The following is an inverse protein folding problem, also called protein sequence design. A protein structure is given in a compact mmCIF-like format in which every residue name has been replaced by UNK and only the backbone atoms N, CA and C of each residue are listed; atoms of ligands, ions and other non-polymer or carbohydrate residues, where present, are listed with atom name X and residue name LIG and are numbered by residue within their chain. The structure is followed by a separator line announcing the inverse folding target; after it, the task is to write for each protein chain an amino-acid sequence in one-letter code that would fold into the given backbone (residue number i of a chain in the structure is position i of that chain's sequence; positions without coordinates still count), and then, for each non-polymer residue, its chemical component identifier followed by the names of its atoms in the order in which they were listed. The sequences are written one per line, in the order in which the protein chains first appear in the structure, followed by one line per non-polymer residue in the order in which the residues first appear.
data_IF_655419980448
#
_entry.id   IF_655419980448
#
_cell.length_a   1.000
_cell.length_b   1.000
_cell.length_c   1.000
_cell.angle_alpha   90.00
_cell.angle_beta   90.00
_cell.angle_gamma   90.00
#
_symmetry.space_group_name_H-M   'P 1'
#
loop_
_entity.id
_entity.type
_entity.pdbx_description
1 polymer ?
#
# COMPACT_ATOMS: atom_id res chain seq x y z
N UNK A 1 0.52 18.66 -19.21
CA UNK A 1 1.19 18.04 -18.60
C UNK A 1 0.49 17.86 -17.01
N UNK A 2 0.23 16.69 -16.91
CA UNK A 2 -0.70 16.74 -15.50
C UNK A 2 0.39 16.41 -14.52
N UNK A 3 0.18 17.54 -13.46
CA UNK A 3 1.76 17.41 -12.67
C UNK A 3 1.04 16.43 -11.87
N UNK A 4 1.44 15.08 -11.89
CA UNK A 4 1.41 14.12 -11.42
C UNK A 4 1.28 13.92 -9.69
N UNK A 5 0.97 14.26 -8.84
CA UNK A 5 1.06 14.47 -7.88
C UNK A 5 1.83 13.33 -7.00
N UNK A 6 2.96 14.24 -6.34
CA UNK A 6 4.14 13.92 -5.80
C UNK A 6 3.84 12.15 -5.56
N UNK A 7 4.74 11.07 -5.72
CA UNK A 7 5.01 9.86 -5.63
C UNK A 7 5.00 9.46 -4.04
N UNK A 8 5.80 10.34 -3.40
CA UNK A 8 5.24 10.47 -1.31
C UNK A 8 3.82 10.08 -1.29
N UNK A 9 2.65 10.37 -2.37
CA UNK A 9 1.63 10.55 -2.03
C UNK A 9 0.77 8.83 -2.34
N UNK A 10 1.53 8.18 -2.85
CA UNK A 10 1.43 6.77 -3.38
C UNK A 10 1.84 5.92 -2.70
N UNK A 11 2.92 5.70 -1.63
CA UNK A 11 3.66 5.35 -0.55
C UNK A 11 3.01 5.67 0.58
N UNK A 12 2.81 7.08 0.93
CA UNK A 12 1.79 7.33 2.34
C UNK A 12 0.75 6.49 2.04
N UNK A 13 -0.31 6.25 0.87
CA UNK A 13 -1.15 5.57 0.80
C UNK A 13 -0.81 3.74 1.10
N UNK A 14 -0.04 3.69 0.40
CA UNK A 14 0.26 2.06 0.69
C UNK A 14 0.72 1.47 1.82
N UNK A 15 1.52 2.50 2.59
CA UNK A 15 1.82 1.69 3.87
C UNK A 15 0.77 2.04 5.23
N UNK A 16 -0.34 3.21 4.94
CA UNK A 16 -1.39 3.10 4.91
C UNK A 16 -2.31 1.82 5.07
N UNK A 17 -2.67 1.43 3.70
CA UNK A 17 -3.14 0.08 3.47
C UNK A 17 -2.42 -1.32 4.26
N UNK A 18 -0.66 -1.50 3.93
CA UNK A 18 -0.53 -2.43 4.86
C UNK A 18 -0.60 -2.46 6.78
N UNK A 19 -0.29 -1.34 7.24
CA UNK A 19 -1.00 -1.05 8.52
C UNK A 19 -2.15 -1.62 9.15
N UNK A 20 -3.21 -0.89 7.95
CA UNK A 20 -4.12 -1.14 8.66
C UNK A 20 -4.48 -2.69 8.45
N UNK A 21 -4.25 -3.13 6.97
CA UNK A 21 -4.40 -4.76 7.18
C UNK A 21 -3.88 -5.30 7.82
N UNK A 22 -2.99 -5.59 8.60
CA UNK A 22 -2.28 -6.18 9.48
C UNK A 22 -2.62 -5.53 10.75
N UNK A 23 -2.99 -4.88 11.33
CA UNK A 23 -4.10 -4.06 12.26
C UNK A 23 -5.26 -5.23 12.57
N UNK A 24 -5.93 -5.35 11.02
CA UNK A 24 -7.37 -6.31 11.14
C UNK A 24 -6.80 -7.37 11.32
N UNK A 25 -5.85 -7.93 10.67
CA UNK A 25 -5.20 -9.49 11.00
C UNK A 25 -5.02 -9.81 12.58
N UNK A 26 -4.27 -8.86 13.74
CA UNK A 26 -4.50 -8.92 14.39
C UNK A 26 -5.25 -8.81 15.57
N UNK A 27 -6.29 -7.82 15.27
CA UNK A 27 -7.29 -7.57 15.74
C UNK A 27 -8.46 -7.92 15.69
N UNK A 28 -8.89 -8.41 14.77
CA UNK A 28 -10.32 -9.09 13.91
C UNK A 28 -9.85 -10.47 14.64
N UNK A 29 -11.56 -10.83 15.32
CA UNK A 29 -12.20 -12.20 15.74
C UNK A 29 -12.57 -12.61 14.50
N UNK A 30 -11.97 -12.15 13.05
CA UNK A 30 -12.09 -13.12 11.99
C UNK A 30 -11.39 -14.11 12.16
N UNK A 31 -11.82 -15.72 11.74
CA UNK A 31 -11.44 -16.90 11.34
C UNK A 31 -10.26 -16.65 10.64
N UNK A 32 -9.40 -17.98 9.99
CA UNK A 32 -8.07 -17.74 9.44
C UNK A 32 -8.55 -17.19 7.82
N UNK A 33 -9.50 -17.93 7.16
CA UNK A 33 -10.48 -17.59 5.74
C UNK A 33 -10.00 -15.66 5.42
N UNK A 34 -10.48 -15.13 7.22
CA UNK A 34 -10.87 -13.87 6.78
C UNK A 34 -9.75 -13.17 7.12
N UNK A 35 -8.90 -13.39 7.79
CA UNK A 35 -7.67 -13.03 7.85
C UNK A 35 -6.79 -12.95 6.53
N UNK A 36 -7.15 -13.90 5.87
CA UNK A 36 -6.32 -14.07 4.61
C UNK A 36 -6.95 -13.30 3.28
N UNK A 37 -8.23 -12.93 3.70
CA UNK A 37 -8.25 -12.03 3.02
C UNK A 37 -8.65 -10.28 2.81
N UNK A 38 -8.07 -10.35 4.49
CA UNK A 38 -7.45 -8.51 4.82
C UNK A 38 -6.24 -8.90 4.14
N UNK A 39 -5.28 -9.70 4.23
CA UNK A 39 -4.05 -9.94 3.49
C UNK A 39 -4.05 -9.20 1.94
N UNK A 40 -5.08 -10.46 1.08
CA UNK A 40 -5.23 -9.91 -0.07
C UNK A 40 -5.96 -8.67 -0.80
N UNK A 41 -6.79 -8.33 0.06
CA UNK A 41 -7.53 -6.99 -0.39
C UNK A 41 -6.78 -5.58 0.26
N UNK A 42 -6.19 -5.96 1.44
CA UNK A 42 -5.19 -4.28 2.10
C UNK A 42 -3.77 -4.40 1.97
N UNK A 43 -3.22 -5.52 2.30
CA UNK A 43 -1.59 -5.61 2.16
C UNK A 43 -1.46 -5.57 1.18
N UNK A 44 -1.50 -6.55 -0.03
CA UNK A 44 -1.52 -6.94 -1.52
C UNK A 44 -1.14 -5.10 -2.08
N UNK A 45 -2.52 -4.84 -2.20
CA UNK A 45 -2.73 -3.77 -3.10
C UNK A 45 -1.75 -2.40 -2.16
N UNK A 46 -1.41 -2.38 -0.73
CA UNK A 46 -0.39 -1.08 -0.05
C UNK A 46 0.85 -1.58 -0.95
N UNK A 47 1.10 -2.93 -0.75
CA UNK A 47 2.37 -3.33 -0.98
C UNK A 47 2.30 -2.63 -2.76
N UNK A 48 1.86 -2.98 -3.50
CA UNK A 48 1.92 -2.37 -4.86
C UNK A 48 1.96 -0.91 -5.09
N UNK A 49 1.21 -0.19 -4.42
CA UNK A 49 1.42 1.48 -4.27
C UNK A 49 2.84 1.54 -3.68
N UNK A 50 2.99 0.86 -2.96
CA UNK A 50 4.64 1.66 -2.72
C UNK A 50 5.83 0.93 -3.45
N UNK A 51 5.61 0.03 -4.29
CA UNK A 51 6.33 -0.24 -5.35
C UNK A 51 6.30 0.82 -6.25
N UNK A 52 4.75 0.53 -6.52
CA UNK A 52 4.73 1.84 -7.79
C UNK A 52 5.35 2.93 -7.35
N UNK A 53 5.01 3.65 -6.34
CA UNK A 53 5.50 5.26 -5.78
C UNK A 53 7.02 4.88 -5.44
N UNK A 54 7.75 3.83 -4.97
CA UNK A 54 9.44 3.73 -4.99
C UNK A 54 9.38 4.24 -6.19
N UNK A 55 9.24 3.32 -7.34
CA UNK A 55 9.59 3.57 -9.07
C UNK A 55 9.21 4.49 -9.55
N UNK A 56 8.03 5.51 -8.91
CA UNK A 56 7.79 6.55 -9.97
C UNK A 56 9.42 7.95 -8.77
N UNK A 57 9.03 7.52 -7.61
CA UNK A 57 10.29 8.78 -7.18
C UNK A 57 11.61 8.01 -7.51
N UNK A 58 11.98 7.01 -8.32
CA UNK A 58 13.49 7.09 -8.87
C UNK A 58 13.57 7.84 -10.16
N UNK A 59 12.58 7.64 -10.77
CA UNK A 59 11.98 8.25 -12.01
C UNK A 59 12.86 9.86 -12.22
N UNK A 60 12.31 10.41 -11.12
CA UNK A 60 12.31 11.91 -10.59
C UNK A 60 13.99 12.58 -10.65
N UNK A 61 14.63 11.53 -10.16
CA UNK A 61 16.70 12.08 -10.24
C UNK A 61 17.13 11.66 -11.28
N UNK A 62 16.43 11.99 -12.65
CA UNK A 62 16.63 11.44 -13.56
C UNK A 62 16.48 12.73 -14.76
N UNK A 63 16.44 13.72 -14.16
CA UNK A 63 15.63 14.82 -14.99
C UNK A 63 16.13 16.36 -14.58
#
# INVERSE_FOLDING_TARGET
MLKAKKPKTAIAFGLFFVLFGTAEMIFSPADAAGKIIFAAVLIVPGLLFIAAGTRASTRGDHS
#
